data_IF_119771799529
#
_entry.id   IF_119771799529
#
_cell.length_a   1.000
_cell.length_b   1.000
_cell.length_c   1.000
_cell.angle_alpha   90.00
_cell.angle_beta   90.00
_cell.angle_gamma   90.00
#
_symmetry.space_group_name_H-M   'P 1'
#
loop_
_entity.id
_entity.type
_entity.pdbx_description
1 polymer ?
#
# COMPACT_ATOMS: atom_id res chain seq x y z
N UNK A 1 60.03 34.26 -36.41
CA UNK A 1 58.55 33.54 -36.22
C UNK A 1 57.68 34.46 -35.45
N UNK A 2 57.53 35.48 -35.30
CA UNK A 2 56.95 36.28 -36.41
C UNK A 2 55.64 35.01 -36.92
N UNK A 3 53.86 35.02 -36.99
CA UNK A 3 53.37 36.39 -37.02
C UNK A 3 51.95 35.81 -36.43
N UNK A 4 51.08 36.27 -35.97
CA UNK A 4 50.32 37.62 -36.43
C UNK A 4 49.25 37.50 -36.91
N UNK A 5 47.71 38.08 -36.16
CA UNK A 5 46.81 38.57 -37.18
C UNK A 5 45.84 37.49 -37.62
N UNK A 6 44.42 38.01 -37.81
CA UNK A 6 43.45 39.35 -37.57
C UNK A 6 41.95 38.77 -37.79
N UNK A 7 41.02 39.09 -37.51
CA UNK A 7 39.44 38.75 -38.23
C UNK A 7 39.66 39.88 -39.58
N UNK A 8 38.95 39.54 -40.65
CA UNK A 8 37.57 40.25 -40.53
C UNK A 8 36.04 40.46 -40.80
N UNK A 9 35.31 40.79 -40.78
CA UNK A 9 33.69 41.13 -40.92
C UNK A 9 33.66 41.36 -42.19
N UNK A 10 32.48 40.76 -42.80
CA UNK A 10 31.04 41.31 -42.59
C UNK A 10 30.11 40.74 -43.74
N UNK A 11 29.03 40.61 -43.35
CA UNK A 11 27.58 40.61 -44.26
C UNK A 11 26.18 40.27 -43.86
N UNK A 12 25.29 41.53 -43.74
CA UNK A 12 24.48 41.50 -43.49
C UNK A 12 23.15 40.43 -44.17
N UNK A 13 22.27 40.29 -43.73
CA UNK A 13 20.84 40.36 -43.77
C UNK A 13 19.49 39.56 -43.41
N UNK A 14 18.43 40.43 -42.50
CA UNK A 14 17.12 40.26 -42.82
C UNK A 14 17.01 38.66 -42.54
N UNK A 15 15.84 38.26 -41.41
CA UNK A 15 14.34 38.82 -40.98
C UNK A 15 13.50 38.01 -40.92
N UNK A 16 12.96 37.32 -40.23
CA UNK A 16 11.41 37.18 -40.06
C UNK A 16 11.36 35.86 -38.62
N UNK A 17 10.21 37.10 -38.31
CA UNK A 17 9.01 35.81 -38.18
C UNK A 17 8.62 35.25 -36.50
N UNK A 18 8.74 36.75 -35.73
CA UNK A 18 8.39 36.82 -34.59
C UNK A 18 7.17 36.65 -33.97
N UNK A 19 6.49 35.30 -34.54
CA UNK A 19 5.11 34.80 -34.13
C UNK A 19 4.35 35.47 -32.54
N UNK A 20 3.77 36.42 -32.24
CA UNK A 20 2.70 36.77 -31.46
C UNK A 20 1.60 35.82 -31.66
N UNK A 21 1.22 34.44 -30.72
CA UNK A 21 -0.05 34.09 -30.61
C UNK A 21 -0.82 34.24 -29.74
N UNK A 22 -1.68 35.47 -30.49
CA UNK A 22 -2.64 35.99 -29.73
C UNK A 22 -3.68 34.78 -28.72
N UNK A 23 -3.83 35.51 -27.65
CA UNK A 23 -4.76 34.68 -26.39
C UNK A 23 -6.33 34.99 -27.37
N UNK A 24 -6.97 34.08 -27.75
CA UNK A 24 -8.13 34.07 -28.37
C UNK A 24 -9.02 33.76 -27.17
N UNK A 25 -9.81 34.81 -26.59
CA UNK A 25 -11.15 34.16 -25.46
C UNK A 25 -12.17 33.77 -26.29
N UNK A 26 -12.45 32.61 -26.73
CA UNK A 26 -14.07 32.20 -26.45
C UNK A 26 -15.13 31.86 -26.12
N UNK A 27 -15.63 32.65 -26.17
CA UNK A 27 -16.84 32.98 -25.31
C UNK A 27 -18.11 31.75 -25.73
N UNK A 28 -18.05 31.17 -25.36
CA UNK A 28 -18.91 29.73 -25.70
C UNK A 28 -20.72 30.03 -25.12
N UNK A 29 -21.20 30.90 -26.10
CA UNK A 29 -22.89 31.21 -25.12
C UNK A 29 -23.64 29.59 -25.10
N UNK A 30 -23.70 29.69 -23.53
CA UNK A 30 -25.01 27.93 -23.75
C UNK A 30 -26.07 28.62 -23.19
N UNK A 31 -26.98 28.18 -23.95
CA UNK A 31 -28.54 28.91 -23.33
C UNK A 31 -28.90 27.95 -22.63
N UNK A 32 -29.61 27.79 -21.55
CA UNK A 32 -31.08 27.72 -21.01
C UNK A 32 -31.12 25.95 -20.96
N UNK A 33 -31.55 26.27 -19.39
CA UNK A 33 -32.31 24.96 -19.24
C UNK A 33 -31.82 24.76 -17.23
N UNK A 34 -32.80 25.23 -16.57
CA UNK A 34 -33.54 24.63 -14.99
C UNK A 34 -33.03 24.33 -14.45
N UNK A 35 -32.87 25.50 -13.34
CA UNK A 35 -32.28 25.52 -11.89
C UNK A 35 -33.65 25.23 -10.59
N UNK A 36 -33.83 23.85 -10.56
CA UNK A 36 -34.83 23.98 -9.52
C UNK A 36 -34.17 24.96 -8.12
N UNK A 37 -35.08 25.57 -7.74
CA UNK A 37 -35.28 26.59 -6.25
C UNK A 37 -36.06 25.53 -5.34
N UNK A 38 -34.91 24.78 -4.42
CA UNK A 38 -36.00 24.54 -3.29
C UNK A 38 -36.13 25.74 -2.04
N UNK A 39 -37.33 26.02 -2.01
CA UNK A 39 -37.64 27.03 -1.02
C UNK A 39 -37.01 26.60 0.74
N UNK A 40 -36.78 27.22 1.28
CA UNK A 40 -36.32 27.27 2.49
C UNK A 40 -37.50 28.31 2.82
N UNK A 41 -38.30 27.86 4.05
CA UNK A 41 -39.30 28.68 4.42
C UNK A 41 -38.55 29.12 6.05
N UNK A 42 -38.93 30.32 5.95
CA UNK A 42 -38.24 31.36 7.04
C UNK A 42 -39.86 30.86 8.29
N UNK A 43 -39.19 29.83 9.77
CA UNK A 43 -39.74 30.45 11.00
C UNK A 43 -38.88 31.36 11.76
N UNK A 44 -39.19 32.14 12.13
CA UNK A 44 -38.43 33.29 13.31
C UNK A 44 -38.14 33.01 15.14
N UNK A 45 -37.44 33.88 15.22
CA UNK A 45 -37.10 32.98 16.59
C UNK A 45 -37.58 33.23 17.87
N UNK A 46 -37.08 32.15 18.80
CA UNK A 46 -37.40 32.28 20.50
C UNK A 46 -36.15 31.94 21.22
N UNK A 47 -35.89 32.66 21.94
CA UNK A 47 -34.87 32.30 23.58
C UNK A 47 -33.61 32.46 23.09
N UNK A 48 -32.65 33.55 23.93
CA UNK A 48 -31.65 33.75 24.04
C UNK A 48 -31.52 32.40 25.52
N UNK A 49 -30.52 31.67 25.75
CA UNK A 49 -30.22 30.88 26.55
C UNK A 49 -28.73 30.52 26.66
N UNK A 50 -28.01 31.46 27.68
CA UNK A 50 -26.49 31.16 28.08
C UNK A 50 -26.38 29.88 28.35
N UNK A 51 -25.24 28.92 28.00
CA UNK A 51 -24.72 27.94 28.87
C UNK A 51 -23.03 28.14 28.95
N UNK A 52 -22.79 28.47 30.59
CA UNK A 52 -21.57 28.51 31.09
C UNK A 52 -20.93 27.75 31.14
N UNK A 53 -19.61 27.61 30.55
CA UNK A 53 -18.52 26.42 30.84
C UNK A 53 -18.30 26.89 32.22
N UNK A 54 -18.62 25.92 33.21
CA UNK A 54 -17.92 25.61 34.76
C UNK A 54 -17.50 24.18 35.00
N UNK A 55 -16.47 24.23 35.22
CA UNK A 55 -15.78 22.97 36.40
C UNK A 55 -16.16 22.78 37.41
N UNK A 56 -17.25 21.76 37.76
CA UNK A 56 -16.96 21.32 39.53
C UNK A 56 -17.15 19.97 39.91
N UNK A 57 -16.21 19.52 39.99
CA UNK A 57 -15.62 17.77 41.37
C UNK A 57 -16.76 18.58 42.34
N UNK A 58 -17.63 17.53 42.44
CA UNK A 58 -18.69 17.54 43.69
C UNK A 58 -18.84 16.34 43.89
N UNK A 59 -17.96 15.92 45.20
CA UNK A 59 -18.38 14.18 45.71
C UNK A 59 -19.74 14.81 46.58
N UNK A 60 -20.93 14.03 45.75
CA UNK A 60 -22.40 13.18 46.31
C UNK A 60 -22.59 11.55 46.76
N UNK A 61 -23.53 11.59 47.30
CA UNK A 61 -23.63 10.03 48.30
C UNK A 61 -24.11 9.30 47.08
N UNK A 62 -23.45 8.26 47.00
CA UNK A 62 -24.05 6.88 45.96
C UNK A 62 -25.49 6.38 45.97
N UNK A 63 -26.06 6.71 44.79
CA UNK A 63 -27.85 6.31 44.45
C UNK A 63 -27.62 5.14 45.00
N UNK A 64 -28.35 4.82 45.96
CA UNK A 64 -29.34 3.28 45.73
C UNK A 64 -29.33 2.65 44.50
N UNK A 65 -29.27 1.21 44.04
CA UNK A 65 -29.41 0.48 43.01
C UNK A 65 -30.53 -0.15 42.85
N UNK A 66 -31.54 0.48 42.59
CA UNK A 66 -32.61 0.20 42.09
C UNK A 66 -32.72 -0.59 40.71
N UNK A 67 -32.98 -1.61 40.82
CA UNK A 67 -33.18 -2.49 39.52
C UNK A 67 -34.07 -2.65 38.63
N UNK A 68 -33.78 -2.17 37.44
CA UNK A 68 -35.09 -1.42 36.27
C UNK A 68 -35.61 -2.74 35.63
N UNK A 69 -36.63 -3.41 36.01
CA UNK A 69 -37.31 -4.28 35.40
C UNK A 69 -37.06 -4.74 33.61
N UNK A 70 -36.77 -3.60 32.94
CA UNK A 70 -36.29 -4.21 31.39
C UNK A 70 -35.11 -2.63 31.12
N UNK A 71 -34.94 -3.07 30.72
CA UNK A 71 -33.24 -2.64 29.72
C UNK A 71 -33.66 -1.14 29.61
N UNK A 72 -33.51 0.04 29.87
CA UNK A 72 -33.65 1.43 29.25
C UNK A 72 -32.86 1.19 27.99
N UNK A 73 -32.30 0.68 27.29
CA UNK A 73 -31.60 1.21 26.25
C UNK A 73 -32.14 0.15 24.77
N UNK A 74 -32.65 0.97 24.06
CA UNK A 74 -33.44 0.72 22.92
C UNK A 74 -32.28 -0.05 21.77
N UNK A 75 -32.96 -1.21 21.59
CA UNK A 75 -31.98 -1.84 20.34
C UNK A 75 -33.26 -2.35 19.42
N UNK A 76 -32.08 -2.58 18.26
CA UNK A 76 -32.46 -3.23 16.63
C UNK A 76 -31.64 -4.51 16.70
N UNK A 77 -32.43 -5.10 16.01
CA UNK A 77 -31.94 -6.01 14.96
C UNK A 77 -30.88 -6.40 13.99
N UNK A 78 -29.73 -6.78 13.79
CA UNK A 78 -28.99 -6.67 13.59
C UNK A 78 -28.56 -7.79 12.83
N UNK A 79 -28.61 -8.46 11.26
CA UNK A 79 -28.20 -9.85 10.79
C UNK A 79 -26.74 -9.55 10.40
N UNK A 80 -26.10 -10.75 10.89
CA UNK A 80 -24.85 -11.03 10.77
C UNK A 80 -24.43 -11.64 9.72
N UNK A 81 -23.18 -11.84 9.23
CA UNK A 81 -22.64 -11.98 7.59
C UNK A 81 -22.62 -13.79 8.21
N UNK A 82 -22.82 -14.33 9.24
CA UNK A 82 -23.16 -15.87 9.72
C UNK A 82 -24.27 -16.31 9.76
N UNK A 83 -25.71 -15.16 9.05
CA UNK A 83 -26.65 -15.67 9.02
C UNK A 83 -27.55 -15.66 10.90
N UNK A 84 -26.96 -15.57 11.48
CA UNK A 84 -27.12 -15.19 13.02
C UNK A 84 -27.82 -13.29 13.38
N UNK A 85 -28.76 -13.50 14.17
CA UNK A 85 -29.17 -12.07 14.68
C UNK A 85 -29.01 -11.96 16.07
N UNK A 86 -28.49 -10.58 15.77
CA UNK A 86 -27.82 -9.86 17.31
C UNK A 86 -28.61 -8.80 17.60
N UNK A 87 -28.85 -8.65 18.85
CA UNK A 87 -29.26 -7.10 19.34
C UNK A 87 -28.83 -6.50 19.49
N UNK A 88 -28.62 -5.07 19.43
CA UNK A 88 -27.39 -3.93 19.34
C UNK A 88 -28.55 -2.82 19.88
N UNK A 89 -27.76 -2.22 20.59
CA UNK A 89 -28.30 -0.85 21.30
C UNK A 89 -28.12 0.17 20.15
N UNK A 90 -29.06 1.15 20.15
CA UNK A 90 -29.40 1.70 19.12
C UNK A 90 -27.89 3.16 19.32
N UNK A 91 -27.90 3.22 20.68
CA UNK A 91 -26.70 4.39 20.98
C UNK A 91 -25.62 3.75 21.26
N UNK A 92 -25.43 2.45 20.87
CA UNK A 92 -23.90 1.97 20.83
C UNK A 92 -22.84 2.79 20.24
N UNK A 93 -21.76 3.00 20.61
CA UNK A 93 -20.77 3.69 19.64
C UNK A 93 -20.66 3.27 18.81
N UNK A 94 -20.32 3.23 17.11
CA UNK A 94 -20.38 2.50 16.12
C UNK A 94 -18.79 2.60 16.24
N UNK A 95 -18.09 3.64 17.09
CA UNK A 95 -16.49 3.75 17.30
C UNK A 95 -15.65 3.00 18.51
N UNK A 96 -16.22 1.94 19.25
CA UNK A 96 -15.25 1.41 20.30
C UNK A 96 -15.60 0.42 19.88
N UNK A 97 -14.51 0.33 18.41
CA UNK A 97 -13.52 -0.84 18.46
C UNK A 97 -13.17 -1.31 18.93
N UNK A 98 -12.56 -2.01 19.88
CA UNK A 98 -11.08 -2.76 20.49
C UNK A 98 -9.97 -2.60 19.65
N UNK A 99 -8.93 -1.94 19.76
CA UNK A 99 -7.77 -1.72 18.63
C UNK A 99 -7.78 -2.19 17.27
N UNK A 100 -8.67 -1.11 16.71
CA UNK A 100 -7.84 -1.07 14.82
C UNK A 100 -6.73 -0.53 14.84
N UNK A 101 -5.73 -1.38 15.48
CA UNK A 101 -4.71 -1.07 15.05
C UNK A 101 -4.03 -1.31 13.78
N UNK A 102 -3.57 -0.50 13.08
CA UNK A 102 -3.71 -0.18 11.65
C UNK A 102 -2.07 -0.52 10.95
N UNK A 103 -1.02 0.17 11.96
CA UNK A 103 0.20 0.18 11.90
C UNK A 103 0.95 -0.73 12.78
N UNK A 104 2.29 -1.69 12.24
CA UNK A 104 3.27 -2.13 13.48
C UNK A 104 4.62 -1.70 13.21
N UNK A 105 5.29 -1.80 14.21
CA UNK A 105 7.14 -1.15 13.76
C UNK A 105 7.63 -2.51 12.50
N UNK A 106 8.94 -1.92 12.11
CA UNK A 106 9.47 -2.64 11.34
C UNK A 106 9.59 -4.07 12.12
N UNK A 107 10.19 -3.69 13.57
CA UNK A 107 10.79 -5.46 13.45
C UNK A 107 9.51 -6.14 14.18
N UNK A 108 8.33 -5.54 14.51
CA UNK A 108 6.98 -6.52 14.52
C UNK A 108 6.60 -7.16 13.17
N UNK A 109 6.91 -6.28 12.52
CA UNK A 109 6.53 -6.82 10.93
C UNK A 109 7.52 -7.85 10.61
N UNK A 110 8.69 -7.81 10.87
CA UNK A 110 9.81 -9.16 11.09
C UNK A 110 9.36 -9.94 11.77
N UNK A 111 9.21 -9.90 12.74
CA UNK A 111 8.52 -10.77 14.32
C UNK A 111 7.37 -11.72 13.47
N UNK A 112 6.32 -11.00 13.11
CA UNK A 112 5.25 -11.30 12.78
C UNK A 112 5.83 -12.47 11.34
N UNK A 113 6.35 -11.48 10.29
CA UNK A 113 7.02 -12.44 9.12
C UNK A 113 7.23 -13.69 8.75
N UNK A 114 8.07 -13.43 10.21
CA UNK A 114 9.41 -14.91 10.71
C UNK A 114 8.57 -15.72 11.46
N UNK A 115 7.89 -15.71 12.30
CA UNK A 115 7.00 -16.93 12.51
C UNK A 115 5.71 -17.32 11.76
N UNK A 116 5.05 -16.23 11.15
CA UNK A 116 4.06 -16.54 10.80
C UNK A 116 3.78 -17.06 9.43
N UNK A 117 4.93 -16.73 8.36
CA UNK A 117 5.49 -16.89 7.55
C UNK A 117 6.15 -17.92 7.16
N UNK A 118 7.47 -17.59 7.47
CA UNK A 118 8.79 -18.50 7.43
C UNK A 118 8.94 -19.49 8.45
N UNK A 119 8.35 -19.98 9.58
CA UNK A 119 7.99 -21.45 10.49
C UNK A 119 8.98 -21.25 11.34
N UNK A 120 9.41 -20.17 11.95
CA UNK A 120 9.85 -19.67 13.23
C UNK A 120 9.47 -19.55 14.45
N UNK A 121 10.15 -19.98 15.57
CA UNK A 121 9.55 -19.66 16.84
C UNK A 121 9.91 -18.30 17.36
N UNK A 122 9.03 -17.81 18.44
CA UNK A 122 9.37 -16.46 19.30
C UNK A 122 10.41 -16.33 19.15
N UNK A 123 11.64 -17.22 20.26
CA UNK A 123 13.23 -17.22 20.17
C UNK A 123 14.02 -17.10 18.74
N UNK A 124 13.06 -17.01 17.51
CA UNK A 124 14.16 -16.92 16.37
C UNK A 124 15.15 -17.85 15.85
N UNK A 125 14.61 -19.40 16.39
CA UNK A 125 14.50 -20.77 15.94
C UNK A 125 13.56 -21.31 14.98
N UNK A 126 14.56 -22.05 14.21
CA UNK A 126 13.89 -22.54 13.49
C UNK A 126 12.56 -23.72 13.94
N UNK A 127 11.42 -23.93 13.63
CA UNK A 127 10.31 -24.67 13.96
C UNK A 127 10.63 -26.00 13.73
N UNK A 128 10.51 -26.83 14.76
CA UNK A 128 10.96 -28.37 14.64
C UNK A 128 9.57 -28.76 13.46
N UNK A 129 9.72 -29.45 12.58
CA UNK A 129 8.21 -30.31 11.37
C UNK A 129 7.57 -29.02 10.73
N UNK A 130 7.90 -27.74 10.77
CA UNK A 130 7.65 -26.82 9.68
C UNK A 130 8.16 -26.74 8.17
N UNK A 131 7.24 -27.61 7.32
CA UNK A 131 7.17 -28.10 6.02
C UNK A 131 7.48 -27.35 5.17
N UNK A 132 7.21 -25.67 5.30
CA UNK A 132 7.98 -24.51 5.09
C UNK A 132 7.10 -24.64 2.98
N UNK A 133 6.13 -25.13 2.85
CA UNK A 133 5.25 -25.39 2.11
C UNK A 133 5.10 -24.02 0.69
N UNK A 134 5.06 -23.00 1.36
CA UNK A 134 5.15 -22.14 0.64
C UNK A 134 5.59 -20.86 1.06
N UNK A 135 6.70 -20.84 1.98
CA UNK A 135 7.48 -19.76 2.54
C UNK A 135 7.69 -18.59 1.80
N UNK A 136 8.63 -19.68 0.64
CA UNK A 136 9.38 -18.09 -0.09
C UNK A 136 8.24 -17.19 -1.01
N UNK A 137 7.24 -18.52 -1.08
CA UNK A 137 6.08 -17.68 -2.09
C UNK A 137 5.35 -16.41 -0.75
N UNK A 138 5.08 -16.67 0.35
CA UNK A 138 4.26 -15.94 1.59
C UNK A 138 5.14 -14.78 1.87
N UNK A 139 6.36 -15.22 2.18
CA UNK A 139 7.34 -14.25 2.44
C UNK A 139 7.54 -12.93 1.64
N UNK A 140 8.07 -13.54 0.05
CA UNK A 140 7.86 -12.55 -0.89
C UNK A 140 7.21 -11.75 -1.26
N UNK A 141 5.55 -12.32 -0.71
CA UNK A 141 4.56 -11.14 -1.00
C UNK A 141 4.28 -10.14 0.04
N UNK A 142 4.44 -10.75 1.34
CA UNK A 142 4.30 -9.87 2.14
C UNK A 142 5.37 -8.69 2.06
N UNK A 143 6.77 -9.22 2.11
CA UNK A 143 7.75 -8.29 1.34
C UNK A 143 7.23 -7.30 0.37
N UNK A 144 7.02 -7.95 -0.21
CA UNK A 144 6.58 -6.72 -1.57
C UNK A 144 5.27 -5.90 -0.94
N UNK A 145 4.84 -6.18 -0.33
CA UNK A 145 3.89 -5.12 0.10
C UNK A 145 4.39 -4.07 0.98
N UNK A 146 4.74 -4.51 2.02
CA UNK A 146 5.79 -4.02 3.14
C UNK A 146 6.51 -3.01 2.61
N UNK A 147 7.29 -3.46 1.15
CA UNK A 147 8.87 -2.60 0.90
C UNK A 147 8.46 -1.26 0.08
N UNK A 148 7.02 -2.05 -0.75
CA UNK A 148 6.50 -0.66 -1.84
C UNK A 148 5.55 -0.25 -1.94
N UNK A 149 4.58 -0.46 -1.05
CA UNK A 149 3.23 -0.12 -0.02
C UNK A 149 2.35 -0.77 -1.15
N UNK A 150 2.39 -1.49 -2.26
CA UNK A 150 1.22 -2.04 -3.00
C UNK A 150 -0.52 -2.00 -2.31
N UNK A 151 -1.51 -1.93 -3.01
CA UNK A 151 -2.60 -2.68 -2.20
C UNK A 151 -2.41 -4.17 -2.39
N UNK A 152 -3.38 -4.65 -1.60
CA UNK A 152 -3.51 -6.55 -2.20
C UNK A 152 -3.97 -6.84 -3.11
N UNK A 153 -5.36 -5.99 -4.71
CA UNK A 153 -5.09 -6.26 -5.59
C UNK A 153 -3.74 -6.00 -6.04
N UNK A 154 -3.11 -4.99 -6.64
CA UNK A 154 -2.42 -4.59 -7.27
C UNK A 154 -1.02 -5.64 -7.08
N UNK A 155 -0.31 -5.49 -5.82
CA UNK A 155 0.73 -6.30 -5.72
C UNK A 155 -0.19 -8.00 -6.05
N UNK A 156 -1.13 -8.48 -5.47
CA UNK A 156 -1.58 -9.74 -5.89
C UNK A 156 -2.02 -10.18 -7.30
N UNK A 157 -2.25 -9.24 -8.07
CA UNK A 157 -2.37 -9.33 -9.29
C UNK A 157 -1.02 -9.40 -10.30
N UNK A 158 0.08 -9.21 -9.68
CA UNK A 158 1.17 -8.97 -10.98
C UNK A 158 1.86 -10.12 -11.46
N UNK A 159 2.06 -9.83 -12.98
CA UNK A 159 2.94 -10.64 -14.11
C UNK A 159 3.84 -10.73 -13.70
N UNK A 160 5.04 -12.07 -14.32
CA UNK A 160 6.55 -12.30 -13.49
C UNK A 160 7.13 -11.06 -14.62
N UNK A 161 6.77 -10.26 -15.83
CA UNK A 161 6.94 -9.75 -16.87
C UNK A 161 6.83 -8.06 -15.77
N UNK A 162 5.71 -8.26 -15.04
CA UNK A 162 6.12 -6.41 -13.96
C UNK A 162 6.78 -6.28 -13.31
N UNK A 163 7.43 -7.73 -12.57
CA UNK A 163 8.63 -7.44 -11.96
C UNK A 163 9.80 -7.04 -12.31
N UNK A 164 9.93 -5.71 -11.43
CA UNK A 164 11.92 -5.04 -11.88
C UNK A 164 12.65 -6.08 -12.07
N UNK A 165 13.68 -5.97 -13.05
CA UNK A 165 15.28 -7.03 -12.48
C UNK A 165 15.96 -6.13 -12.55
N UNK A 166 16.84 -6.70 -11.23
CA UNK A 166 17.91 -6.24 -10.66
C UNK A 166 19.10 -6.17 -11.64
N UNK A 167 19.48 -4.81 -11.07
CA UNK A 167 20.43 -3.59 -11.97
C UNK A 167 21.29 -4.10 -10.81
N UNK A 168 22.89 -4.49 -11.30
CA UNK A 168 24.05 -3.83 -10.15
C UNK A 168 23.82 -2.68 -10.12
N UNK A 169 24.25 -2.00 -8.39
CA UNK A 169 24.64 -0.93 -7.92
C UNK A 169 23.66 -0.28 -7.60
N UNK A 170 22.42 -0.47 -7.71
CA UNK A 170 20.74 -0.06 -7.38
C UNK A 170 20.82 -0.73 -6.06
N UNK A 171 20.31 0.38 -5.41
CA UNK A 171 19.48 0.08 -3.76
C UNK A 171 17.82 -0.02 -3.88
N UNK A 172 17.03 0.39 -5.22
CA UNK A 172 15.47 0.36 -5.29
C UNK A 172 15.80 0.36 -7.11
N UNK A 173 14.49 -0.47 -7.35
CA UNK A 173 14.09 -0.78 -8.77
C UNK A 173 12.56 -0.59 -9.55
N UNK A 174 12.17 0.01 -10.18
CA UNK A 174 10.94 0.64 -10.66
C UNK A 174 9.90 -0.72 -11.19
N UNK A 175 9.12 -0.34 -10.81
CA UNK A 175 8.10 -1.42 -11.59
C UNK A 175 6.53 -0.52 -11.99
N UNK A 176 5.62 -1.42 -12.62
CA UNK A 176 4.45 -0.44 -12.72
C UNK A 176 3.78 -1.24 -12.58
N UNK A 177 2.17 -0.75 -11.42
CA UNK A 177 1.08 -1.11 -11.47
C UNK A 177 0.59 -0.87 -12.61
N UNK A 178 -0.53 -1.64 -13.44
CA UNK A 178 -0.96 -1.61 -15.03
C UNK A 178 -2.87 -0.88 -13.82
N UNK A 179 -2.91 -0.41 -14.74
CA UNK A 179 -4.47 0.78 -14.94
C UNK A 179 -5.51 -0.29 -14.06
N UNK A 180 -6.00 -1.84 -15.22
CA UNK A 180 -6.58 -2.21 -14.63
C UNK A 180 -6.92 -3.07 -13.31
N UNK A 181 -5.90 -2.78 -12.71
CA UNK A 181 -5.73 -3.22 -11.46
C UNK A 181 -5.34 -2.21 -10.13
N UNK A 182 -4.99 -1.25 -10.56
CA UNK A 182 -4.90 -0.12 -9.46
C UNK A 182 -6.06 0.69 -9.44
N UNK A 183 -6.71 1.21 -8.37
CA UNK A 183 -7.93 1.69 -7.67
C UNK A 183 -8.24 2.85 -8.87
N UNK A 184 -6.86 3.39 -9.19
CA UNK A 184 -7.63 4.61 -10.29
C UNK A 184 -6.31 4.84 -11.34
N UNK A 185 -5.52 4.77 -11.54
CA UNK A 185 -4.63 5.32 -12.23
C UNK A 185 -3.24 4.05 -12.47
N UNK A 186 -2.64 4.06 -14.10
CA UNK A 186 -1.64 3.42 -13.55
C UNK A 186 -0.51 4.10 -12.73
N UNK A 187 0.36 3.82 -12.36
CA UNK A 187 1.27 4.04 -11.04
C UNK A 187 2.34 3.12 -11.22
N UNK A 188 3.71 3.72 -10.73
CA UNK A 188 5.25 3.57 -10.49
C UNK A 188 5.09 2.99 -9.43
N UNK A 189 6.05 2.33 -8.92
CA UNK A 189 5.91 1.63 -7.46
C UNK A 189 7.90 1.32 -6.97
N UNK A 190 8.00 1.05 -6.09
CA UNK A 190 9.95 1.04 -6.10
C UNK A 190 10.00 0.06 -5.14
N UNK A 191 10.71 -0.81 -5.22
CA UNK A 191 11.20 -2.27 -4.55
C UNK A 191 12.20 -2.15 -4.31
N UNK A 192 13.04 -2.25 -3.01
CA UNK A 192 14.34 -2.42 -2.56
C UNK A 192 15.19 -3.79 -3.25
N UNK A 193 16.39 -3.65 -2.91
CA UNK A 193 17.32 -5.28 -3.36
C UNK A 193 16.84 -6.44 -2.60
N UNK A 194 16.40 -6.44 -1.58
CA UNK A 194 16.54 -7.35 -0.26
C UNK A 194 14.92 -8.03 -1.16
N UNK A 195 13.67 -7.24 -1.09
CA UNK A 195 12.32 -7.81 -1.42
C UNK A 195 12.46 -8.40 -3.19
N UNK A 196 13.08 -7.86 -3.76
CA UNK A 196 13.38 -8.08 -5.48
C UNK A 196 14.10 -9.68 -5.40
N UNK A 197 15.03 -9.84 -4.62
CA UNK A 197 15.88 -10.96 -4.22
C UNK A 197 15.04 -11.95 -4.01
N UNK A 198 14.13 -11.64 -2.96
CA UNK A 198 13.67 -12.89 -2.59
C UNK A 198 12.22 -13.48 -3.21
N UNK A 199 11.44 -12.37 -4.16
CA UNK A 199 11.19 -12.94 -5.52
C UNK A 199 11.65 -13.48 -6.54
N UNK A 200 12.64 -13.04 -6.74
CA UNK A 200 13.50 -13.94 -7.37
C UNK A 200 14.45 -15.21 -7.07
N UNK A 201 14.15 -15.36 -5.75
CA UNK A 201 14.08 -16.45 -4.84
C UNK A 201 13.41 -17.65 -5.30
N UNK A 202 12.15 -17.12 -4.75
CA UNK A 202 10.71 -17.38 -5.30
C UNK A 202 10.40 -17.99 -6.37
N UNK A 203 10.78 -17.09 -7.80
CA UNK A 203 10.98 -17.74 -8.97
C UNK A 203 11.52 -18.57 -9.55
N UNK A 204 12.52 -18.75 -8.71
CA UNK A 204 13.88 -19.49 -9.42
C UNK A 204 13.35 -21.18 -8.69
N UNK A 205 12.81 -21.09 -7.45
CA UNK A 205 12.80 -22.32 -6.41
C UNK A 205 11.26 -22.38 -6.87
N UNK A 206 10.67 -22.15 -5.80
CA UNK A 206 9.33 -23.24 -5.41
C UNK A 206 8.28 -23.03 -6.03
N UNK A 207 8.51 -21.68 -7.01
CA UNK A 207 7.35 -21.41 -7.99
C UNK A 207 7.60 -22.32 -9.20
N UNK A 208 8.88 -22.56 -9.59
CA UNK A 208 8.96 -23.19 -10.69
C UNK A 208 8.89 -25.35 -10.46
N UNK A 209 9.11 -25.46 -9.10
CA UNK A 209 8.85 -26.49 -8.48
C UNK A 209 6.62 -26.89 -8.60
N UNK A 210 6.23 -25.96 -8.22
CA UNK A 210 4.66 -26.09 -8.52
C UNK A 210 4.36 -25.97 -9.77
N UNK A 211 5.46 -25.09 -10.56
CA UNK A 211 4.74 -25.54 -12.35
C UNK A 211 4.94 -26.58 -12.31
N UNK A 212 6.51 -27.51 -12.17
CA UNK A 212 6.55 -29.01 -13.02
C UNK A 212 5.74 -30.02 -12.11
N UNK A 213 5.14 -29.75 -10.91
CA UNK A 213 3.90 -30.46 -10.67
C UNK A 213 2.58 -30.04 -11.00
N UNK A 214 2.31 -29.24 -11.45
CA UNK A 214 1.17 -28.60 -12.26
C UNK A 214 1.10 -29.24 -13.42
N UNK A 215 2.60 -29.11 -14.18
CA UNK A 215 2.34 -30.22 -15.57
C UNK A 215 2.70 -31.72 -15.59
N UNK A 216 3.32 -32.10 -14.50
CA UNK A 216 3.15 -33.83 -14.52
C UNK A 216 1.27 -34.11 -13.81
N UNK A 217 0.52 -33.42 -13.17
CA UNK A 217 -0.43 -33.95 -12.86
C UNK A 217 -1.83 -33.09 -13.84
N UNK A 218 -1.35 -33.01 -15.05
CA UNK A 218 -2.08 -32.16 -16.24
C UNK A 218 -2.92 -30.95 -16.08
N UNK A 219 -2.89 -29.88 -14.96
CA UNK A 219 -3.63 -29.32 -14.71
C UNK A 219 -3.89 -27.91 -15.43
N UNK A 220 -2.48 -27.68 -16.24
CA UNK A 220 -2.69 -27.23 -17.38
C UNK A 220 -3.66 -26.74 -18.58
N UNK A 221 -3.41 -28.84 -18.92
CA UNK A 221 -4.44 -28.87 -19.71
C UNK A 221 -6.22 -28.61 -19.37
N UNK A 222 -6.11 -28.98 -18.36
CA UNK A 222 -7.75 -29.46 -18.21
C UNK A 222 -8.20 -27.68 -18.01
N UNK A 223 -7.46 -26.55 -17.54
CA UNK A 223 -7.92 -25.32 -17.58
C UNK A 223 -8.70 -24.80 -18.49
N UNK A 224 -9.81 -24.49 -18.21
CA UNK A 224 -10.62 -23.64 -19.28
C UNK A 224 -10.09 -22.51 -19.46
N UNK A 225 -10.20 -21.58 -20.61
CA UNK A 225 -10.33 -20.55 -20.92
C UNK A 225 -8.85 -19.72 -20.91
N UNK A 226 -7.96 -20.19 -20.18
CA UNK A 226 -6.45 -20.36 -20.83
C UNK A 226 -6.36 -19.86 -22.45
N UNK A 227 -5.07 -18.57 -22.16
CA UNK A 227 -4.65 -17.93 -23.13
C UNK A 227 -3.25 -18.01 -23.37
N UNK A 228 -2.80 -18.62 -24.48
CA UNK A 228 -1.21 -19.06 -24.50
C UNK A 228 -0.81 -17.54 -25.51
N UNK A 229 0.11 -17.04 -24.39
CA UNK A 229 1.01 -15.68 -25.23
C UNK A 229 1.56 -15.75 -26.04
N UNK A 230 1.72 -15.46 -27.29
CA UNK A 230 2.79 -15.89 -28.57
C UNK A 230 3.74 -14.60 -28.81
N UNK A 231 3.27 -13.42 -28.18
CA UNK A 231 4.20 -12.05 -28.28
C UNK A 231 3.99 -11.26 -27.39
N UNK A 232 5.13 -10.78 -26.83
CA UNK A 232 4.78 -9.47 -26.13
C UNK A 232 5.27 -8.32 -27.06
N UNK A 233 4.59 -7.35 -27.29
CA UNK A 233 5.55 -5.86 -28.01
C UNK A 233 6.21 -5.11 -26.93
N UNK A 234 7.42 -4.41 -28.07
CA UNK A 234 8.04 -3.65 -27.46
C UNK A 234 7.53 -2.34 -27.22
N UNK A 235 8.11 -1.51 -26.45
CA UNK A 235 7.58 0.06 -26.43
C UNK A 235 6.84 0.11 -25.18
N UNK A 236 6.86 1.66 -25.41
CA UNK A 236 6.27 2.43 -23.98
C UNK A 236 4.63 1.66 -23.88
N UNK A 237 4.21 1.16 -24.33
CA UNK A 237 2.94 0.70 -24.30
C UNK A 237 2.52 -0.87 -24.50
N UNK A 238 3.30 -1.96 -23.55
CA UNK A 238 3.35 -3.07 -23.79
C UNK A 238 1.92 -3.51 -23.91
N UNK A 239 2.01 -4.55 -25.11
CA UNK A 239 1.37 -5.36 -25.72
C UNK A 239 0.87 -6.66 -25.58
N UNK A 240 -0.08 -7.71 -25.09
CA UNK A 240 -0.25 -8.76 -25.31
C UNK A 240 -0.56 -9.63 -25.89
N UNK A 241 -0.04 -10.19 -27.15
CA UNK A 241 -0.75 -11.17 -28.05
C UNK A 241 -0.75 -12.57 -27.56
N UNK A 242 -2.31 -13.24 -27.85
CA UNK A 242 -2.21 -14.09 -27.11
C UNK A 242 -3.49 -15.23 -27.99
N UNK A 243 -3.15 -16.84 -27.85
CA UNK A 243 -4.33 -17.42 -28.97
C UNK A 243 -4.97 -18.07 -27.72
N UNK A 244 -6.00 -18.35 -27.81
CA UNK A 244 -7.09 -19.31 -27.22
C UNK A 244 -6.79 -20.52 -27.49
N UNK A 245 -7.56 -21.76 -26.52
CA UNK A 245 -8.01 -23.22 -27.28
C UNK A 245 -8.25 -23.52 -28.47
N UNK A 246 -9.20 -22.42 -28.89
CA UNK A 246 -10.01 -22.52 -30.32
C UNK A 246 -9.29 -22.30 -31.44
N UNK A 247 -7.75 -21.72 -31.66
CA UNK A 247 -6.92 -20.96 -32.00
C UNK A 247 -7.49 -19.50 -32.38
N UNK A 248 -8.73 -19.03 -31.88
CA UNK A 248 -8.88 -17.66 -32.03
C UNK A 248 -7.35 -16.46 -31.87
N UNK A 249 -7.63 -15.69 -32.07
CA UNK A 249 -5.81 -14.47 -31.80
C UNK A 249 -6.92 -13.46 -31.29
N UNK A 250 -5.90 -12.98 -29.91
CA UNK A 250 -6.22 -11.79 -29.48
C UNK A 250 -5.12 -10.80 -29.00
N UNK A 251 -5.41 -9.49 -28.73
CA UNK A 251 -4.51 -8.38 -27.92
C UNK A 251 -4.86 -7.83 -27.07
N UNK A 252 -4.01 -6.99 -26.17
CA UNK A 252 -4.25 -6.03 -24.74
C UNK A 252 -3.07 -5.22 -24.84
N UNK A 253 -3.63 -4.05 -24.72
CA UNK A 253 -2.13 -3.56 -24.19
C UNK A 253 -2.36 -4.25 -22.22
N UNK A 254 -0.92 -4.30 -22.14
CA UNK A 254 -1.06 -4.61 -20.29
C UNK A 254 -1.59 -4.20 -19.03
N UNK A 255 -1.53 -2.50 -19.39
CA UNK A 255 -2.33 -2.04 -18.71
C UNK A 255 -3.67 -1.97 -18.60
N UNK A 256 -4.52 -2.72 -19.24
CA UNK A 256 -6.14 -2.73 -19.64
C UNK A 256 -6.23 -4.31 -19.13
N UNK A 257 -5.31 -5.44 -19.03
CA UNK A 257 -5.64 -6.72 -18.67
C UNK A 257 -6.24 -6.75 -17.15
N UNK A 258 -7.21 -6.77 -16.69
CA UNK A 258 -7.71 -7.14 -15.74
C UNK A 258 -7.41 -8.60 -14.56
N UNK A 259 -7.43 -8.50 -13.49
CA UNK A 259 -7.20 -9.36 -12.60
C UNK A 259 -7.75 -10.59 -12.87
N UNK A 260 -8.61 -10.96 -13.48
CA UNK A 260 -9.53 -12.35 -14.12
C UNK A 260 -8.70 -12.74 -15.13
N UNK A 261 -8.55 -11.82 -16.18
CA UNK A 261 -7.79 -11.94 -17.37
C UNK A 261 -6.42 -12.40 -17.28
N UNK A 262 -5.54 -11.45 -16.34
CA UNK A 262 -4.08 -12.16 -15.88
C UNK A 262 -3.97 -13.35 -15.89
N UNK A 263 -4.98 -13.96 -14.89
CA UNK A 263 -4.88 -15.69 -14.67
C UNK A 263 -5.05 -16.24 -15.67
N UNK A 264 -5.84 -16.09 -16.77
CA UNK A 264 -5.78 -16.56 -17.99
C UNK A 264 -4.80 -17.07 -18.49
N UNK A 265 -3.26 -16.16 -18.22
CA UNK A 265 -2.20 -15.86 -19.56
C UNK A 265 -0.89 -16.63 -18.73
N UNK A 266 -0.97 -18.23 -19.93
CA UNK A 266 0.17 -18.62 -19.70
C UNK A 266 1.34 -18.48 -21.15
N UNK A 267 2.56 -18.65 -20.85
CA UNK A 267 3.38 -18.90 -21.73
C UNK A 267 4.18 -20.31 -22.54
N UNK A 268 4.25 -19.97 -23.72
CA UNK A 268 5.37 -21.60 -23.74
C UNK A 268 6.84 -21.48 -23.10
N UNK A 269 6.90 -22.49 -22.46
CA UNK A 269 8.48 -22.40 -22.20
C UNK A 269 9.17 -23.84 -22.54
N UNK A 270 10.61 -23.53 -22.35
CA UNK A 270 11.19 -25.10 -22.33
C UNK A 270 10.68 -26.20 -22.42
N UNK A 271 9.99 -26.22 -20.96
CA UNK A 271 9.72 -27.28 -20.42
C UNK A 271 7.85 -27.73 -20.24
N UNK A 272 7.13 -26.24 -21.84
CA UNK A 272 5.64 -26.61 -21.42
C UNK A 272 5.24 -25.38 -20.80
N UNK A 273 3.72 -25.32 -20.74
CA UNK A 273 3.15 -24.20 -20.31
C UNK A 273 3.43 -23.72 -18.81
N UNK A 274 3.46 -22.39 -18.76
CA UNK A 274 4.03 -21.44 -17.63
C UNK A 274 2.91 -20.15 -17.14
N UNK A 275 1.91 -20.31 -16.54
CA UNK A 275 1.34 -19.23 -16.11
C UNK A 275 2.19 -17.81 -15.67
N UNK A 276 1.83 -16.29 -17.01
CA UNK A 276 2.08 -15.52 -16.47
C UNK A 276 1.90 -14.70 -15.13
N UNK A 277 1.35 -15.19 -13.76
CA UNK A 277 0.86 -14.77 -12.90
C UNK A 277 2.02 -14.95 -12.18
N UNK A 278 2.73 -14.18 -11.16
CA UNK A 278 3.90 -13.90 -10.11
C UNK A 278 3.67 -15.18 -9.42
N UNK A 279 2.25 -15.16 -8.33
CA UNK A 279 1.63 -15.77 -7.43
C UNK A 279 0.57 -16.81 -7.44
N UNK A 280 1.41 -18.38 -7.61
CA UNK A 280 0.93 -19.65 -7.77
C UNK A 280 0.44 -20.11 -6.35
N UNK A 281 -0.45 -21.11 -6.74
CA UNK A 281 -1.07 -21.69 -5.45
C UNK A 281 0.38 -22.98 -5.32
N UNK A 282 -0.07 -23.63 -3.88
CA UNK A 282 0.47 -25.17 -3.98
C UNK A 282 0.78 -25.85 -5.01
N UNK A 283 -0.77 -25.87 -5.94
CA UNK A 283 -1.25 -26.54 -6.77
C UNK A 283 -0.13 -25.99 -8.16
N UNK A 284 0.49 -25.12 -8.40
CA UNK A 284 1.02 -24.22 -9.12
C UNK A 284 -0.59 -23.48 -10.00
N UNK A 285 -1.29 -23.56 -9.65
CA UNK A 285 -2.20 -22.52 -10.22
C UNK A 285 -2.22 -21.22 -9.97
N UNK A 286 -2.67 -19.95 -10.64
CA UNK A 286 -2.84 -18.35 -10.93
C UNK A 286 -3.61 -18.29 -9.33
N UNK A 287 -3.23 -18.02 -8.34
CA UNK A 287 -3.54 -17.35 -7.25
C UNK A 287 -4.50 -16.44 -7.32
N UNK A 288 -5.82 -16.15 -6.92
CA UNK A 288 -6.75 -15.08 -6.82
C UNK A 288 -6.00 -13.93 -5.29
N UNK A 289 -6.06 -13.17 -6.00
CA UNK A 289 -5.40 -11.69 -4.79
C UNK A 289 -6.10 -11.74 -3.88
N UNK A 290 -7.29 -12.03 -3.24
CA UNK A 290 -8.14 -12.42 -2.29
C UNK A 290 -7.67 -13.31 -1.33
N UNK A 291 -7.37 -14.77 -1.77
CA UNK A 291 -6.51 -15.41 -0.98
C UNK A 291 -5.62 -15.57 0.56
N UNK A 292 -4.47 -14.19 -0.20
CA UNK A 292 -3.43 -13.63 0.56
C UNK A 292 -4.56 -13.23 1.94
N UNK A 293 -5.63 -12.74 2.21
CA UNK A 293 -5.66 -12.21 3.14
C UNK A 293 -6.41 -13.47 4.40
N UNK A 294 -6.07 -15.05 3.56
CA UNK A 294 -6.55 -15.78 4.54
C UNK A 294 -5.16 -16.24 4.79
N UNK A 295 -4.01 -16.25 4.41
CA UNK A 295 -2.29 -16.48 4.40
C UNK A 295 -1.90 -15.47 5.55
N UNK A 296 -2.10 -14.19 5.68
CA UNK A 296 -2.18 -13.21 6.61
C UNK A 296 -3.23 -13.38 7.83
N UNK A 297 -4.36 -14.68 7.74
CA UNK A 297 -4.69 -14.66 9.45
C UNK A 297 -4.15 -15.77 9.86
N UNK A 298 -4.00 -16.80 8.96
CA UNK A 298 -3.07 -17.59 9.49
C UNK A 298 -2.13 -17.66 10.16
N UNK A 299 -1.00 -16.49 9.51
CA UNK A 299 0.09 -15.91 9.89
C UNK A 299 0.09 -15.37 11.00
N UNK A 300 -1.11 -14.45 11.33
CA UNK A 300 -1.40 -13.83 12.56
C UNK A 300 -1.76 -14.84 13.74
N UNK A 301 -2.82 -15.99 13.52
CA UNK A 301 -3.03 -16.88 14.15
C UNK A 301 -2.06 -18.19 15.05
N UNK A 302 -0.96 -17.89 14.05
CA UNK A 302 0.30 -18.57 14.47
C UNK A 302 1.43 -17.73 15.13
N UNK A 303 0.81 -16.37 15.19
CA UNK A 303 1.89 -15.29 16.25
C UNK A 303 1.44 -15.53 17.26
N UNK A 304 -0.49 -15.60 17.42
CA UNK A 304 -0.93 -15.93 18.44
C UNK A 304 -0.20 -17.12 19.64
N UNK A 305 -0.49 -18.37 18.99
CA UNK A 305 0.03 -19.63 19.12
C UNK A 305 1.38 -19.03 19.72
N UNK A 306 2.49 -18.45 19.43
CA UNK A 306 3.86 -18.10 19.66
C UNK A 306 3.49 -17.20 20.99
N UNK A 307 2.57 -16.70 21.62
CA UNK A 307 2.23 -15.69 22.27
C UNK A 307 3.10 -14.47 22.27
N UNK A 308 2.75 -14.50 21.01
CA UNK A 308 2.97 -12.85 20.15
C UNK A 308 1.93 -12.45 19.27
N UNK A 309 0.36 -11.45 20.35
CA UNK A 309 -0.72 -11.50 19.40
C UNK A 309 -0.58 -9.89 18.49
N UNK A 310 0.25 -10.12 17.27
CA UNK A 310 0.92 -9.79 16.21
C UNK A 310 -0.73 -9.74 15.40
N UNK A 311 -1.57 -8.38 15.17
CA UNK A 311 -2.75 -8.09 13.80
C UNK A 311 -2.08 -7.65 12.93
N UNK A 312 -1.69 -8.57 11.61
CA UNK A 312 -0.59 -7.75 10.67
C UNK A 312 -1.87 -7.82 8.92
N UNK A 313 -2.63 -7.35 8.58
CA UNK A 313 -2.83 -7.45 7.29
C UNK A 313 -2.15 -6.67 5.83
N UNK A 314 -3.05 -7.10 4.84
CA UNK A 314 -2.18 -6.53 3.70
C UNK A 314 -2.70 -4.99 3.43
N UNK A 315 -3.27 -4.95 4.24
CA UNK A 315 -3.46 -3.19 4.46
C UNK A 315 -2.96 -2.62 5.35
N UNK A 316 -2.65 -3.09 6.56
CA UNK A 316 -1.39 -2.70 7.51
C UNK A 316 0.08 -2.77 6.81
N UNK A 317 0.53 -3.55 6.14
CA UNK A 317 1.61 -3.71 5.24
C UNK A 317 1.87 -1.97 4.60
N UNK A 318 0.91 -1.47 4.14
CA UNK A 318 0.49 -0.20 3.28
C UNK A 318 0.38 0.88 3.94
N UNK A 319 -0.16 0.88 5.24
CA UNK A 319 -0.12 1.80 6.31
C UNK A 319 1.42 1.86 6.90
N UNK A 320 2.73 1.10 7.17
CA UNK A 320 3.71 0.60 7.59
C UNK A 320 4.46 1.41 6.41
N UNK A 321 4.16 1.20 5.33
CA UNK A 321 5.22 1.76 4.37
C UNK A 321 5.31 2.73 4.23
N UNK A 322 4.15 3.86 4.13
CA UNK A 322 3.48 5.38 4.40
C UNK A 322 4.31 5.78 5.25
N UNK A 323 4.59 5.37 6.88
CA UNK A 323 5.26 5.95 7.83
C UNK A 323 6.73 5.73 7.38
N UNK A 324 6.80 4.71 7.30
CA UNK A 324 8.30 4.23 6.77
C UNK A 324 9.16 5.05 5.91
N UNK A 325 8.13 5.34 4.62
CA UNK A 325 9.05 6.01 3.38
C UNK A 325 8.71 7.68 4.03
N UNK A 326 7.49 8.02 4.45
CA UNK A 326 8.25 9.73 4.92
C UNK A 326 9.53 9.61 5.63
N UNK A 327 9.54 8.92 6.79
CA UNK A 327 10.84 9.39 7.56
C UNK A 327 12.04 9.12 7.05
N UNK A 328 11.60 8.24 6.06
CA UNK A 328 13.07 7.63 4.88
C UNK A 328 13.40 9.23 4.02
N UNK A 329 12.56 9.59 3.22
CA UNK A 329 12.39 10.46 1.99
C UNK A 329 12.72 11.88 3.23
N UNK A 330 12.45 11.90 4.27
CA UNK A 330 12.43 13.16 5.44
C UNK A 330 14.14 12.79 5.39
N UNK A 331 14.55 12.27 5.85
CA UNK A 331 16.31 12.10 6.47
C UNK A 331 16.96 11.99 4.91
N UNK A 332 16.25 11.46 3.71
CA UNK A 332 17.49 11.78 2.53
C UNK A 332 17.18 13.16 2.06
N UNK A 333 15.70 14.32 2.35
CA UNK A 333 15.77 15.67 1.97
C UNK A 333 16.85 16.26 2.86
N UNK A 334 16.85 15.87 4.02
CA UNK A 334 17.98 16.88 5.28
C UNK A 334 19.11 16.59 4.80
N UNK A 335 19.60 15.13 4.65
CA UNK A 335 21.01 15.10 4.52
C UNK A 335 21.59 15.49 2.75
N UNK A 336 20.56 15.65 1.82
CA UNK A 336 20.40 16.01 0.34
C UNK A 336 20.96 17.69 0.29
N UNK A 337 20.65 18.45 1.20
CA UNK A 337 20.57 19.74 1.23
C UNK A 337 20.93 20.55 2.19
N UNK A 338 21.66 19.76 3.46
CA UNK A 338 22.74 20.40 4.37
C UNK A 338 22.06 21.22 5.40
N UNK A 339 20.78 21.16 5.69
CA UNK A 339 20.09 21.82 6.41
C UNK A 339 20.37 21.63 7.77
N UNK A 340 20.94 23.11 8.98
CA UNK A 340 20.90 22.92 9.72
C UNK A 340 19.91 23.17 10.97
N UNK A 341 19.97 22.34 12.32
CA UNK A 341 18.42 22.56 12.86
C UNK A 341 17.61 23.85 13.12
N UNK A 342 18.07 25.21 12.89
CA UNK A 342 17.60 26.45 13.12
C UNK A 342 16.80 26.54 11.47
N UNK A 343 17.77 26.18 10.64
CA UNK A 343 17.41 26.83 9.53
C UNK A 343 15.55 26.07 8.57
N UNK A 344 15.67 24.73 9.03
CA UNK A 344 14.17 24.17 9.01
C UNK A 344 12.95 24.69 9.24
N UNK A 345 12.67 26.10 9.63
CA UNK A 345 11.57 26.32 9.48
C UNK A 345 10.64 27.18 8.18
N UNK A 346 12.31 27.13 7.00
CA UNK A 346 11.84 26.87 6.00
C UNK A 346 11.65 26.33 5.27
N UNK A 347 11.98 24.88 5.50
CA UNK A 347 11.66 23.52 5.19
C UNK A 347 10.71 23.16 5.17
N UNK A 348 9.87 24.00 5.51
CA UNK A 348 7.88 23.83 5.61
C UNK A 348 7.51 23.53 3.99
N UNK A 349 8.31 24.26 3.35
CA UNK A 349 7.90 23.53 1.69
C UNK A 349 8.54 22.31 1.52
N UNK A 350 9.58 21.86 2.08
CA UNK A 350 10.62 20.70 1.94
C UNK A 350 9.61 19.44 2.35
N UNK A 351 9.21 19.19 3.36
CA UNK A 351 8.22 18.73 4.19
C UNK A 351 6.86 18.74 3.22
N UNK A 352 6.46 19.36 2.72
CA UNK A 352 5.97 19.77 1.57
C UNK A 352 5.53 17.95 0.00
N UNK A 353 7.28 18.36 -0.29
CA UNK A 353 7.30 17.85 -1.12
C UNK A 353 7.82 15.90 -0.12
N UNK A 354 8.31 15.84 0.89
CA UNK A 354 7.57 14.41 1.29
C UNK A 354 6.44 13.93 1.12
N UNK A 355 5.64 14.61 1.81
CA UNK A 355 4.26 13.73 2.12
C UNK A 355 3.65 13.77 0.59
N UNK A 356 4.23 15.09 -0.37
CA UNK A 356 3.50 14.84 -1.93
C UNK A 356 3.94 13.51 -2.54
N UNK A 357 5.51 13.33 -2.34
CA UNK A 357 5.89 11.53 -2.85
C UNK A 357 5.25 10.79 -2.36
N UNK A 358 5.23 10.22 -0.99
CA UNK A 358 4.41 9.61 -0.22
C UNK A 358 3.20 9.79 -0.80
N UNK A 359 2.32 10.43 -1.17
CA UNK A 359 0.72 10.82 -2.12
C UNK A 359 1.20 9.96 -3.18
N UNK A 360 2.16 10.09 -3.80
CA UNK A 360 2.19 9.95 -5.41
C UNK A 360 2.87 8.26 -5.30
N UNK A 361 3.77 7.94 -4.66
CA UNK A 361 3.99 6.01 -4.14
C UNK A 361 2.85 5.68 -3.69
N UNK A 362 1.89 6.18 -2.87
CA UNK A 362 0.88 5.46 -2.59
C UNK A 362 -0.50 5.62 -3.55
N UNK A 363 -0.24 6.73 -4.39
CA UNK A 363 -1.57 6.56 -5.19
C UNK A 363 -2.75 7.00 -5.16
N UNK A 364 -2.70 8.00 -3.72
CA UNK A 364 -3.92 8.89 -3.17
C UNK A 364 -3.88 10.13 -4.03
N UNK A 365 -5.32 10.72 -4.20
CA UNK A 365 -5.64 11.58 -5.27
C UNK A 365 -5.51 12.83 -4.79
N UNK A 366 -5.49 13.02 -3.21
CA UNK A 366 -5.28 14.45 -2.06
C UNK A 366 -4.41 13.74 -0.99
N UNK A 367 -3.45 14.62 -0.61
CA UNK A 367 -2.29 14.13 0.33
C UNK A 367 -3.44 14.35 1.69
N UNK A 368 -4.22 14.91 1.87
CA UNK A 368 -5.26 15.13 3.16
C UNK A 368 -5.70 13.62 3.27
N UNK A 369 -5.70 12.28 2.16
CA UNK A 369 -6.34 11.16 2.73
C UNK A 369 -5.15 10.08 3.25
N UNK A 370 -3.80 10.77 2.98
CA UNK A 370 -2.37 10.63 3.06
C UNK A 370 -2.33 10.91 4.50
N UNK A 371 -2.17 11.89 4.94
CA UNK A 371 -2.09 12.70 6.15
C UNK A 371 -3.60 12.04 7.47
N UNK A 372 -4.45 12.43 6.48
CA UNK A 372 -5.23 11.70 8.18
C UNK A 372 -5.51 10.13 8.28
N UNK A 373 -5.23 9.51 7.02
CA UNK A 373 -5.95 7.83 7.44
C UNK A 373 -4.46 7.27 7.12
N UNK A 374 -3.50 7.42 6.59
CA UNK A 374 -1.79 6.78 6.55
C UNK A 374 -1.47 7.11 7.63
N UNK A 375 -1.02 8.41 7.67
CA UNK A 375 0.05 9.05 8.88
C UNK A 375 -0.57 9.73 10.00
N UNK A 376 -1.61 8.94 10.66
CA UNK A 376 -2.87 9.31 11.52
C UNK A 376 -1.93 9.37 13.34
N UNK A 377 -0.84 8.25 12.85
CA UNK A 377 -0.14 8.22 14.25
C UNK A 377 0.89 9.78 14.20
N UNK A 378 0.67 9.86 13.21
CA UNK A 378 1.93 11.17 13.24
C UNK A 378 1.39 12.14 13.47
N UNK A 379 0.03 12.63 13.36
CA UNK A 379 -0.65 13.32 13.72
C UNK A 379 -1.04 13.76 15.38
N UNK A 380 -0.26 14.63 15.66
CA UNK A 380 -0.03 14.64 17.18
C UNK A 380 1.03 15.01 17.86
N UNK A 381 2.19 14.17 17.23
CA UNK A 381 3.55 14.11 17.40
C UNK A 381 3.86 14.95 16.45
N UNK A 382 4.67 16.55 16.84
CA UNK A 382 5.14 17.67 16.12
C UNK A 382 6.39 16.64 15.39
N UNK A 383 6.50 15.70 14.21
CA UNK A 383 6.97 14.90 13.24
C UNK A 383 8.28 15.81 13.77
N UNK A 384 8.53 16.98 13.40
CA UNK A 384 10.09 17.59 14.17
C UNK A 384 10.38 16.92 15.04
N UNK A 385 9.96 16.68 16.41
CA UNK A 385 10.36 16.21 17.80
C UNK A 385 10.72 14.92 17.68
N UNK A 386 9.96 14.03 16.72
CA UNK A 386 10.50 12.65 16.15
C UNK A 386 12.05 12.66 15.76
N UNK A 387 11.33 13.33 14.48
CA UNK A 387 13.17 13.32 13.60
C UNK A 387 13.87 14.01 13.67
N UNK A 388 14.36 14.91 15.29
CA UNK A 388 15.25 15.82 16.21
C UNK A 388 15.33 14.86 16.69
N UNK A 389 15.68 13.68 16.89
CA UNK A 389 16.25 12.81 17.12
C UNK A 389 18.14 12.48 16.62
N UNK A 390 18.60 12.19 17.25
CA UNK A 390 20.20 12.29 16.60
C UNK A 390 19.99 11.83 15.28
N UNK A 391 21.15 12.34 14.38
CA UNK A 391 21.19 12.02 12.73
C UNK A 391 21.36 10.02 12.75
N UNK A 392 22.48 9.83 14.03
CA UNK A 392 22.81 8.37 13.88
C UNK A 392 21.57 7.38 14.71
N UNK A 393 20.10 8.26 15.18
CA UNK A 393 19.31 7.33 15.13
C UNK A 393 19.07 6.21 14.42
N UNK A 394 18.41 4.77 14.63
CA UNK A 394 17.95 3.71 13.76
C UNK A 394 16.68 4.46 13.38
N UNK A 395 16.37 3.99 11.74
CA UNK A 395 14.60 4.06 11.88
C UNK A 395 13.48 3.38 12.40
N UNK A 396 13.86 2.34 13.14
CA UNK A 396 12.79 1.77 14.11
C UNK A 396 13.15 2.31 15.08
N UNK A 397 14.63 2.62 16.08
CA UNK A 397 14.01 3.77 17.32
C UNK A 397 13.27 4.30 16.90
N UNK A 398 13.05 5.41 15.92
CA UNK A 398 12.19 6.26 15.90
C UNK A 398 10.75 5.94 15.76
N UNK A 399 10.15 4.97 15.20
CA UNK A 399 9.12 4.63 14.89
C UNK A 399 8.83 3.05 16.42
N UNK A 400 9.49 3.17 16.99
CA UNK A 400 9.32 2.76 18.21
C UNK A 400 9.15 3.80 19.27
N UNK A 401 9.72 4.87 19.08
CA UNK A 401 9.17 5.69 20.11
C UNK A 401 7.38 6.45 19.71
N UNK A 402 7.55 6.06 18.29
CA UNK A 402 6.09 6.61 17.47
C UNK A 402 4.93 5.70 17.95
N UNK A 403 5.44 4.82 18.45
CA UNK A 403 4.43 3.73 18.89
C UNK A 403 4.06 3.61 20.29
N UNK A 404 5.40 4.10 20.92
CA UNK A 404 4.93 4.23 22.59
C UNK A 404 4.20 5.31 22.45
N UNK A 405 4.14 6.60 21.74
CA UNK A 405 3.23 7.43 21.86
C UNK A 405 2.07 7.54 21.08
N UNK A 406 1.50 6.33 20.74
CA UNK A 406 0.09 6.22 19.81
C UNK A 406 0.09 4.56 19.91
N UNK A 407 -1.32 4.88 20.31
CA UNK A 407 -2.08 3.62 20.26
C UNK A 407 -2.36 3.08 18.75
N UNK A 408 -2.34 3.41 18.31
CA UNK A 408 -2.49 3.18 16.75
C UNK A 408 -1.54 2.34 15.93
N UNK A 409 -0.52 2.43 17.17
CA UNK A 409 0.91 1.48 16.45
C UNK A 409 0.86 0.46 17.42
N UNK A 410 1.23 -0.93 17.08
CA UNK A 410 1.35 -1.76 17.61
C UNK A 410 3.18 -2.04 17.35
N UNK A 411 3.87 -2.34 18.69
CA UNK A 411 5.25 -2.81 18.94
C UNK A 411 5.43 -3.77 20.16
N UNK A 412 5.60 -4.62 19.40
CA UNK A 412 6.15 -6.57 20.35
C UNK A 412 7.75 -5.91 20.51
N UNK A 413 8.19 -5.62 21.70
CA UNK A 413 9.24 -6.03 21.79
C UNK A 413 10.15 -7.53 21.92
N UNK A 414 10.63 -8.04 21.61
CA UNK A 414 11.49 -9.71 22.09
C UNK A 414 11.41 -8.83 23.32
N UNK A 415 10.98 -10.02 24.32
CA UNK A 415 11.26 -9.78 25.68
C UNK A 415 13.06 -9.89 26.08
N UNK A 416 13.45 -9.47 26.74
CA UNK A 416 14.97 -9.83 27.06
C UNK A 416 15.09 -10.95 28.17
N UNK A 417 13.86 -11.79 28.62
CA UNK A 417 13.87 -13.46 28.41
C UNK A 417 13.95 -14.08 26.84
N UNK A 418 14.48 -13.77 25.44
CA UNK A 418 14.72 -14.28 24.29
C UNK A 418 16.00 -13.76 23.84
N UNK A 419 16.69 -12.95 24.99
CA UNK A 419 18.23 -13.23 24.53
C UNK A 419 19.50 -13.68 25.39
#
# INVERSE_FOLDING_TARGET
RTTGCSSPSSGSAAGSGMRQTTTTSMTTRRGGGGRRIIRVGSAGPSGLGSWPRSSCCTTGPSPAVAHVERSPVSTHTVRRRDGTTAEVADNQPKDVRASNVKWVTPRTYRLCRDIGLCGYTAHGLPQEGWRGRNDGRNTAFADLLFQSGLRLREGGCLLTLEVPHAIHGYAYYEGTVAAAIAKRSERMFYLNADALTGIETYLATTRRAAIRQARRAGRYDRLRGKQIVTKISQGRQRRVFWRDALGHKGDAPINAIDASERRRLFIEADGGLEPLQLWLTEGGIPMDYRSWEKVFSAANDRCEQHGKPIYLTPHACRHLFALKMLVTLDRALDRRFGLDRSERDHARKIYGDAFALVKDLLGHSSEETTRTIYLAPLNGLRLRSILDGNESEDLDAILTRVAHSSRLVMDVNPTAEDA
#
